data_IF_859412480468
#
_entry.id   IF_859412480468
#
_cell.length_a   1.000
_cell.length_b   1.000
_cell.length_c   1.000
_cell.angle_alpha   90.00
_cell.angle_beta   90.00
_cell.angle_gamma   90.00
#
_symmetry.space_group_name_H-M   'P 1'
#
loop_
_entity.id
_entity.type
_entity.pdbx_description
1 polymer ?
#
# COMPACT_ATOMS: atom_id res chain seq x y z
N UNK A 1 -11.06 1.33 10.45
CA UNK A 1 -10.24 -0.08 11.22
C UNK A 1 -8.66 0.46 10.69
N UNK A 2 -8.00 -0.53 11.42
CA UNK A 2 -6.33 -0.26 11.21
C UNK A 2 -5.81 -1.32 10.27
N UNK A 3 -5.32 -0.95 8.94
CA UNK A 3 -4.77 -1.29 7.34
C UNK A 3 -3.98 -2.71 7.86
N UNK A 4 -4.27 -3.91 7.40
CA UNK A 4 -3.50 -4.92 7.68
C UNK A 4 -2.91 -5.33 6.38
N UNK A 5 -3.28 -4.58 5.63
CA UNK A 5 -2.64 -4.53 3.80
C UNK A 5 -2.44 -3.14 3.43
N UNK A 6 -1.54 -2.71 2.77
CA UNK A 6 -0.98 -2.00 2.24
C UNK A 6 -0.45 -2.30 0.61
N UNK A 7 -1.53 -1.42 0.20
CA UNK A 7 -1.11 -1.40 -1.92
C UNK A 7 -0.31 -0.32 -1.92
N UNK A 8 1.04 -0.75 -2.32
CA UNK A 8 2.36 0.85 -2.67
C UNK A 8 1.72 0.99 -4.07
N UNK A 9 2.16 2.06 -4.94
CA UNK A 9 2.52 2.46 -5.98
C UNK A 9 3.13 3.66 -6.38
N UNK A 10 4.10 3.21 -7.69
CA UNK A 10 4.98 4.44 -8.37
C UNK A 10 4.42 5.61 -8.00
N UNK A 11 3.28 5.63 -8.86
CA UNK A 11 2.49 6.71 -9.45
C UNK A 11 1.03 6.10 -9.25
N UNK A 12 0.36 7.68 -9.45
CA UNK A 12 -1.02 8.00 -9.12
C UNK A 12 -2.07 7.23 -10.60
N UNK A 13 -0.91 7.22 -11.15
CA UNK A 13 -1.60 6.81 -13.11
C UNK A 13 -1.41 5.08 -12.34
N UNK A 14 -0.75 4.63 -11.73
CA UNK A 14 -0.70 2.84 -11.98
C UNK A 14 -2.45 2.43 -11.00
N UNK A 15 -2.78 3.65 -10.18
CA UNK A 15 -4.01 3.33 -9.50
C UNK A 15 -5.64 2.70 -10.65
N UNK A 16 -5.29 2.72 -11.87
CA UNK A 16 -6.31 2.25 -12.66
C UNK A 16 -6.28 0.05 -12.76
N UNK A 17 -4.68 0.31 -12.19
CA UNK A 17 -4.38 -1.74 -12.40
C UNK A 17 -4.53 -1.91 -11.06
N UNK A 18 -4.01 -1.08 -10.03
CA UNK A 18 -4.18 -1.38 -8.77
C UNK A 18 -5.63 -1.88 -8.28
N UNK A 19 -6.84 -0.79 -8.65
CA UNK A 19 -8.02 -0.76 -8.20
C UNK A 19 -8.65 -2.54 -8.06
N UNK A 20 -8.10 -3.19 -8.61
CA UNK A 20 -8.69 -4.35 -8.87
C UNK A 20 -8.07 -5.52 -7.64
N UNK A 21 -7.04 -5.08 -6.89
CA UNK A 21 -6.22 -5.18 -5.03
C UNK A 21 -7.33 -4.71 -4.49
N UNK A 22 -7.75 -3.61 -4.37
CA UNK A 22 -8.47 -2.61 -4.04
C UNK A 22 -9.64 -3.10 -3.73
N UNK A 23 -10.74 -3.04 -4.69
CA UNK A 23 -11.68 -3.66 -4.64
C UNK A 23 -11.87 -5.43 -4.33
N UNK A 24 -11.02 -6.32 -4.17
CA UNK A 24 -11.11 -7.49 -3.68
C UNK A 24 -10.78 -7.30 -2.21
N UNK A 25 -9.98 -6.74 -1.61
CA UNK A 25 -9.52 -6.66 -0.24
C UNK A 25 -11.41 -5.70 0.31
N UNK A 26 -11.43 -5.18 -0.10
CA UNK A 26 -12.64 -4.18 -0.13
C UNK A 26 -14.08 -5.44 -0.11
N UNK A 27 -14.07 -6.26 -0.66
CA UNK A 27 -15.28 -7.03 -0.78
C UNK A 27 -14.87 -8.35 -0.20
N UNK A 28 -13.57 -8.49 0.32
CA UNK A 28 -13.34 -9.30 1.74
C UNK A 28 -13.64 -8.97 2.92
N UNK A 29 -14.04 -7.36 3.19
CA UNK A 29 -13.99 -6.55 4.38
C UNK A 29 -12.53 -6.73 4.86
N UNK A 30 -11.60 -6.97 3.91
CA UNK A 30 -9.85 -6.67 4.94
C UNK A 30 -9.49 -5.23 4.93
N UNK A 31 -9.06 -4.59 5.76
CA UNK A 31 -8.61 -3.27 6.04
C UNK A 31 -7.41 -3.32 5.30
N UNK A 32 -7.00 -2.40 4.40
CA UNK A 32 -6.25 -1.80 3.33
C UNK A 32 -5.96 0.07 3.71
N UNK A 33 -5.24 0.14 3.17
CA UNK A 33 -4.71 1.37 2.68
C UNK A 33 -4.22 1.85 1.08
N UNK A 34 -4.04 2.55 0.53
CA UNK A 34 -3.05 2.94 -0.70
C UNK A 34 -1.66 3.85 -0.54
N UNK A 35 -1.18 4.04 -1.26
CA UNK A 35 0.08 4.89 -0.96
C UNK A 35 0.74 4.78 -2.44
N UNK A 36 0.78 5.84 -2.88
CA UNK A 36 1.99 6.52 -4.02
C UNK A 36 3.00 6.81 -3.38
N UNK A 37 4.07 5.70 -3.37
CA UNK A 37 5.87 5.64 -3.27
C UNK A 37 6.36 5.31 -4.17
N UNK A 38 7.23 6.21 -4.46
CA UNK A 38 7.89 5.64 -5.59
C UNK A 38 9.38 5.57 -5.56
N UNK A 39 9.80 4.42 -5.91
CA UNK A 39 11.58 4.11 -5.42
C UNK A 39 12.21 4.73 -6.22
N UNK A 40 12.08 5.79 -7.32
CA UNK A 40 12.54 6.00 -7.90
C UNK A 40 12.67 7.84 -7.69
N UNK A 41 11.61 8.17 -7.12
CA UNK A 41 11.55 9.21 -6.86
C UNK A 41 11.68 9.95 -5.86
N UNK A 42 11.46 9.06 -4.48
CA UNK A 42 11.34 9.24 -2.79
C UNK A 42 11.73 8.07 -2.16
N UNK A 43 13.01 7.51 -2.85
CA UNK A 43 13.84 6.40 -2.16
C UNK A 43 13.44 6.23 -0.75
N UNK A 44 13.83 7.36 0.06
CA UNK A 44 14.10 7.56 1.32
C UNK A 44 12.33 7.15 2.00
N UNK A 45 11.28 7.46 1.33
CA UNK A 45 10.29 7.28 1.92
C UNK A 45 9.36 5.56 1.88
N UNK A 46 10.20 5.31 0.89
CA UNK A 46 9.82 3.93 0.21
C UNK A 46 10.54 3.05 1.44
N UNK A 47 11.95 3.33 1.87
CA UNK A 47 12.82 2.28 2.65
C UNK A 47 11.87 2.75 3.96
N UNK A 48 11.19 4.13 4.39
CA UNK A 48 11.34 4.38 5.96
C UNK A 48 9.91 3.07 6.15
N UNK A 49 9.01 3.79 4.56
CA UNK A 49 8.08 3.21 4.71
C UNK A 49 7.77 1.22 4.83
N UNK A 50 8.30 0.84 4.00
CA UNK A 50 8.73 -1.01 4.25
C UNK A 50 9.42 -0.92 5.63
N UNK A 51 10.41 -0.71 6.16
CA UNK A 51 11.20 -0.22 7.52
C UNK A 51 10.01 -0.73 8.78
N UNK A 52 9.15 0.54 8.62
CA UNK A 52 7.97 0.47 9.50
C UNK A 52 6.51 -0.27 9.43
N UNK A 53 6.37 -1.17 8.07
CA UNK A 53 5.22 -1.57 7.85
C UNK A 53 4.70 -2.46 9.16
N UNK A 54 5.72 -3.55 9.18
CA UNK A 54 5.43 -4.63 10.37
C UNK A 54 5.19 -4.24 11.39
N UNK A 55 6.23 -2.85 12.25
CA UNK A 55 5.36 -2.51 13.31
C UNK A 55 4.44 -1.67 13.68
N UNK A 56 4.27 -0.90 12.34
CA UNK A 56 2.71 -0.81 12.09
C UNK A 56 1.26 -1.38 11.89
N UNK A 57 1.85 -2.67 11.88
CA UNK A 57 0.44 -3.48 11.97
C UNK A 57 0.33 -4.32 10.57
N UNK A 58 0.99 -3.98 9.49
CA UNK A 58 0.83 -4.49 8.15
C UNK A 58 1.15 -5.84 7.95
N UNK A 59 0.16 -6.73 7.39
CA UNK A 59 0.51 -8.20 7.28
C UNK A 59 1.15 -8.23 5.87
N UNK A 60 0.57 -7.59 4.91
CA UNK A 60 0.61 -8.06 3.99
C UNK A 60 1.29 -6.12 2.57
N UNK A 61 1.96 -6.16 2.25
CA UNK A 61 2.76 -4.87 1.49
C UNK A 61 2.72 -5.30 -0.56
#
# INVERSE_FOLDING_TARGET
MKPIVSIIMGSTSDYPVMEKAAKFFDEMEIPFEINALSAHRTPDQVEKFAKNAASNGIKLL
#
